data_IF_660510033722
#
_entry.id   IF_660510033722
#
_cell.length_a   1.000
_cell.length_b   1.000
_cell.length_c   1.000
_cell.angle_alpha   90.00
_cell.angle_beta   90.00
_cell.angle_gamma   90.00
#
_symmetry.space_group_name_H-M   'P 1'
#
loop_
_entity.id
_entity.type
_entity.pdbx_description
1 polymer ?
#
# COMPACT_ATOMS: atom_id res chain seq x y z
N UNK A 1 12.12 -3.72 -5.71
CA UNK A 1 13.39 -4.13 -7.02
C UNK A 1 12.68 -3.13 -8.07
N UNK A 2 13.85 -2.44 -8.42
CA UNK A 2 13.68 -1.79 -9.53
C UNK A 2 14.28 -1.96 -11.28
N UNK A 3 13.55 -2.89 -12.06
CA UNK A 3 13.83 -3.12 -13.39
C UNK A 3 12.66 -3.52 -14.17
N UNK A 4 12.22 -3.47 -15.60
CA UNK A 4 11.38 -3.25 -16.44
C UNK A 4 10.30 -4.11 -15.83
N UNK A 5 9.26 -3.84 -15.91
CA UNK A 5 7.79 -4.41 -15.55
C UNK A 5 7.20 -5.31 -16.68
N UNK A 6 7.68 -6.68 -16.12
CA UNK A 6 6.63 -7.72 -17.03
C UNK A 6 5.45 -7.87 -17.36
N UNK A 7 4.83 -8.86 -17.80
CA UNK A 7 3.85 -9.27 -17.94
C UNK A 7 2.39 -8.38 -16.54
N UNK A 8 1.63 -8.26 -16.47
CA UNK A 8 1.07 -8.07 -15.45
C UNK A 8 0.13 -9.09 -15.39
N UNK A 9 -0.66 -9.88 -14.40
CA UNK A 9 -1.83 -10.60 -14.17
C UNK A 9 -2.76 -10.33 -12.51
N UNK A 10 -3.75 -10.15 -13.09
CA UNK A 10 -4.55 -9.48 -12.01
C UNK A 10 -4.63 -10.73 -11.22
N UNK A 11 -5.24 -10.28 -9.88
CA UNK A 11 -5.77 -11.29 -9.03
C UNK A 11 -6.94 -11.25 -8.87
N UNK A 12 -7.41 -12.63 -8.38
CA UNK A 12 -8.71 -12.75 -7.68
C UNK A 12 -9.46 -11.37 -7.49
N UNK A 13 -10.87 -11.68 -7.87
CA UNK A 13 -11.88 -10.17 -7.38
C UNK A 13 -11.80 -10.30 -5.70
N UNK A 14 -11.62 -11.36 -5.18
CA UNK A 14 -11.51 -11.26 -3.66
C UNK A 14 -10.43 -10.32 -3.06
N UNK A 15 -9.15 -10.82 -4.08
CA UNK A 15 -7.75 -10.15 -3.50
C UNK A 15 -8.07 -8.55 -3.49
N UNK A 16 -8.95 -8.07 -4.69
CA UNK A 16 -9.11 -6.32 -4.54
C UNK A 16 -9.95 -6.20 -3.40
N UNK A 17 -9.48 -5.28 -3.38
CA UNK A 17 -9.81 -4.05 -1.99
C UNK A 17 -10.17 -5.07 -0.70
N UNK A 18 -9.08 -6.28 -0.79
CA UNK A 18 -9.54 -6.93 0.58
C UNK A 18 -9.72 -6.55 2.18
N UNK A 19 -8.92 -5.16 1.95
CA UNK A 19 -9.04 -4.80 3.70
C UNK A 19 -9.57 -3.96 3.89
N UNK A 20 -10.40 -3.31 2.78
CA UNK A 20 -11.81 -2.54 2.63
C UNK A 20 -13.45 -3.30 2.80
N UNK A 21 -13.44 -4.49 2.51
CA UNK A 21 -14.11 -5.76 2.43
C UNK A 21 -13.59 -6.34 4.14
N UNK A 22 -12.33 -6.26 4.40
CA UNK A 22 -12.70 -6.79 5.93
C UNK A 22 -11.67 -5.83 6.24
N UNK A 23 -12.34 -4.95 7.61
CA UNK A 23 -11.28 -4.12 8.04
C UNK A 23 -10.63 -4.61 9.56
N UNK A 24 -10.96 -5.99 9.82
CA UNK A 24 -10.04 -6.64 10.76
C UNK A 24 -9.16 -7.89 10.32
N UNK A 25 -8.73 -7.51 8.79
CA UNK A 25 -8.19 -8.54 8.03
C UNK A 25 -6.87 -8.14 8.34
N UNK A 26 -5.61 -9.11 8.37
CA UNK A 26 -4.55 -9.04 9.03
C UNK A 26 -3.76 -8.06 7.71
N UNK A 27 -3.36 -7.31 7.79
CA UNK A 27 -2.62 -6.63 6.81
C UNK A 27 -1.27 -6.74 7.04
N UNK A 28 -0.51 -7.33 7.71
CA UNK A 28 0.64 -7.23 8.33
C UNK A 28 1.85 -6.40 8.47
N UNK A 29 1.43 -5.29 8.33
CA UNK A 29 2.29 -3.78 8.02
C UNK A 29 2.50 -3.26 8.95
N UNK A 30 3.35 -2.71 9.94
CA UNK A 30 3.38 -1.71 11.15
C UNK A 30 3.94 -0.68 10.91
N UNK A 31 2.88 -0.30 9.76
CA UNK A 31 2.90 1.11 9.23
C UNK A 31 4.82 1.73 8.73
N UNK A 32 4.79 2.85 8.02
CA UNK A 32 6.07 3.32 7.57
C UNK A 32 6.59 4.47 8.25
N UNK A 33 6.32 4.42 9.47
CA UNK A 33 6.46 5.79 10.39
C UNK A 33 7.04 6.95 10.30
N UNK A 34 6.81 7.06 9.30
CA UNK A 34 6.80 8.64 8.44
C UNK A 34 5.37 9.51 8.79
N UNK A 35 6.00 10.58 9.44
CA UNK A 35 4.79 11.97 9.08
C UNK A 35 4.94 12.49 7.50
N UNK A 36 3.54 13.00 7.28
CA UNK A 36 3.65 13.59 5.75
C UNK A 36 4.03 14.73 6.32
N UNK A 37 5.07 15.52 5.54
CA UNK A 37 5.46 16.37 5.73
C UNK A 37 5.12 17.65 5.47
N UNK A 38 3.77 16.87 4.84
CA UNK A 38 3.05 18.61 4.47
C UNK A 38 2.18 19.20 5.56
N UNK A 39 3.10 20.53 6.32
CA UNK A 39 2.00 21.37 6.82
C UNK A 39 3.74 21.31 8.34
N UNK A 40 4.36 20.63 8.36
CA UNK A 40 5.84 20.30 8.80
C UNK A 40 6.94 21.18 8.41
N UNK A 41 6.90 22.01 7.29
CA UNK A 41 7.85 22.98 6.79
C UNK A 41 8.87 22.65 6.08
N UNK A 42 9.09 21.23 6.54
CA UNK A 42 10.17 20.81 5.40
C UNK A 42 9.84 20.20 4.36
N UNK A 43 10.56 20.92 3.16
CA UNK A 43 10.41 20.85 1.52
C UNK A 43 9.86 18.77 1.42
N UNK A 44 9.08 18.52 0.43
CA UNK A 44 8.95 17.34 -0.24
C UNK A 44 10.51 17.11 -1.10
#
# INVERSE_FOLDING_TARGET
EITPAGVYYFAEDYHQGYLAKNPEGYCGIGGAGVVCPIGVGVSA
#
